data_IF_018718693609
#
_entry.id   IF_018718693609
#
_cell.length_a   1.000
_cell.length_b   1.000
_cell.length_c   1.000
_cell.angle_alpha   90.00
_cell.angle_beta   90.00
_cell.angle_gamma   90.00
#
_symmetry.space_group_name_H-M   'P 1'
#
loop_
_entity.id
_entity.type
_entity.pdbx_description
1 polymer ?
#
# COMPACT_ATOMS: atom_id res chain seq x y z
N UNK A 1 16.65 7.00 -22.19
CA UNK A 1 15.59 6.92 -21.51
C UNK A 1 15.14 9.08 -21.77
N UNK A 2 14.37 10.11 -22.11
CA UNK A 2 14.64 11.06 -22.42
C UNK A 2 14.01 11.41 -20.92
N UNK A 3 14.87 12.73 -20.54
CA UNK A 3 14.41 13.13 -19.20
C UNK A 3 13.65 14.79 -19.65
N UNK A 4 12.25 14.67 -19.22
CA UNK A 4 11.37 15.94 -19.11
C UNK A 4 11.83 16.84 -17.80
N UNK A 5 12.55 17.74 -17.70
CA UNK A 5 12.81 18.90 -16.22
C UNK A 5 11.79 19.72 -16.47
N UNK A 6 10.90 19.95 -15.58
CA UNK A 6 9.97 21.16 -15.42
C UNK A 6 11.00 22.15 -15.01
N UNK A 7 11.71 23.21 -15.83
CA UNK A 7 12.71 24.40 -15.35
C UNK A 7 12.14 25.80 -14.81
N UNK A 8 10.96 25.74 -14.72
CA UNK A 8 9.96 27.34 -14.89
C UNK A 8 8.47 27.16 -14.44
N UNK A 9 8.26 27.50 -13.74
CA UNK A 9 6.69 28.25 -13.77
C UNK A 9 6.23 29.49 -13.28
N UNK A 10 6.02 30.38 -14.44
CA UNK A 10 5.73 31.40 -14.21
C UNK A 10 3.95 31.67 -13.95
N UNK A 11 3.74 31.72 -13.33
CA UNK A 11 2.18 31.90 -12.76
C UNK A 11 1.70 33.57 -13.13
N UNK A 12 2.52 34.35 -13.11
CA UNK A 12 1.57 35.55 -13.76
C UNK A 12 1.10 35.15 -15.25
N UNK A 13 2.22 34.72 -15.79
CA UNK A 13 1.53 34.22 -17.57
C UNK A 13 1.07 33.15 -17.34
N UNK A 14 0.22 32.33 -16.83
CA UNK A 14 -0.39 31.37 -16.80
C UNK A 14 0.63 30.08 -17.36
N UNK A 15 2.04 29.69 -17.79
CA UNK A 15 2.47 29.09 -18.16
C UNK A 15 3.48 28.65 -17.53
N UNK A 16 4.12 27.21 -17.41
CA UNK A 16 5.34 26.31 -17.19
C UNK A 16 6.20 26.05 -18.53
N UNK A 17 7.34 26.04 -18.21
CA UNK A 17 8.62 25.63 -18.99
C UNK A 17 9.05 24.41 -19.11
N UNK A 18 8.68 23.48 -19.73
CA UNK A 18 9.17 22.07 -19.82
C UNK A 18 10.56 22.16 -20.77
N UNK A 19 11.87 21.34 -20.06
CA UNK A 19 12.97 20.96 -20.79
C UNK A 19 13.06 19.32 -21.26
N UNK A 20 13.07 19.08 -22.46
CA UNK A 20 12.78 17.79 -23.02
C UNK A 20 14.31 17.56 -23.89
N UNK A 21 15.31 17.00 -24.17
CA UNK A 21 16.33 16.67 -24.97
C UNK A 21 16.83 18.06 -24.93
N UNK A 22 16.95 18.92 -24.22
CA UNK A 22 17.49 20.03 -24.31
C UNK A 22 16.64 21.25 -25.05
N UNK A 23 15.58 20.89 -25.47
CA UNK A 23 14.52 21.89 -26.13
C UNK A 23 13.69 22.15 -25.03
N UNK A 24 13.14 24.04 -24.77
CA UNK A 24 12.23 24.29 -24.41
C UNK A 24 11.32 24.62 -24.73
N UNK A 25 10.04 23.97 -23.77
CA UNK A 25 8.49 23.97 -24.50
C UNK A 25 7.54 24.95 -23.45
N UNK A 26 6.74 26.02 -23.93
CA UNK A 26 6.03 26.78 -23.10
C UNK A 26 4.59 25.99 -23.22
N UNK A 27 4.20 25.73 -22.22
CA UNK A 27 2.49 24.89 -21.76
C UNK A 27 1.80 25.94 -20.91
N UNK A 28 1.04 26.43 -21.22
CA UNK A 28 -0.27 26.60 -20.71
C UNK A 28 -0.60 26.20 -19.68
N UNK A 29 -0.69 26.65 -18.17
CA UNK A 29 -1.40 25.72 -17.37
C UNK A 29 -2.72 25.34 -17.36
N UNK A 30 -3.47 26.06 -17.79
CA UNK A 30 -4.97 25.86 -18.05
C UNK A 30 -4.85 24.64 -19.19
N UNK A 31 -4.47 24.48 -20.22
CA UNK A 31 -4.69 23.87 -21.04
C UNK A 31 -3.87 22.45 -20.84
N UNK A 32 -2.40 22.69 -19.76
CA UNK A 32 -2.08 21.41 -19.06
C UNK A 32 -3.25 20.93 -18.28
N UNK A 33 -3.89 21.78 -17.53
CA UNK A 33 -4.89 20.98 -16.41
C UNK A 33 -6.67 20.26 -17.40
N UNK A 34 -6.32 21.15 -18.52
CA UNK A 34 -7.47 20.33 -19.20
C UNK A 34 -7.41 18.88 -20.05
N UNK A 35 -6.01 19.10 -20.27
CA UNK A 35 -5.23 17.49 -20.72
C UNK A 35 -5.44 16.52 -19.47
N UNK A 36 -5.14 17.02 -18.55
CA UNK A 36 -5.28 16.02 -17.69
C UNK A 36 -6.62 15.44 -17.27
N UNK A 37 -7.77 16.86 -17.32
CA UNK A 37 -8.92 16.32 -16.84
C UNK A 37 -9.45 15.59 -17.99
N UNK A 38 -9.07 16.11 -19.61
CA UNK A 38 -9.15 14.79 -20.71
C UNK A 38 -9.06 13.23 -20.53
N UNK A 39 -7.71 13.50 -19.89
CA UNK A 39 -7.01 11.44 -19.85
C UNK A 39 -7.70 11.16 -18.73
N UNK A 40 -8.22 11.69 -17.17
CA UNK A 40 -8.30 11.18 -16.43
C UNK A 40 -9.43 11.15 -15.86
N UNK A 41 -10.60 11.85 -16.78
CA UNK A 41 -11.63 11.96 -16.43
C UNK A 41 -12.15 12.92 -15.09
N UNK A 42 -13.08 13.66 -15.34
CA UNK A 42 -13.56 14.50 -13.87
C UNK A 42 -13.95 13.47 -12.80
N UNK A 43 -13.04 13.94 -11.33
CA UNK A 43 -13.20 13.01 -10.38
C UNK A 43 -14.73 12.46 -9.56
N UNK A 44 -14.74 11.69 -9.88
CA UNK A 44 -16.53 11.38 -9.81
C UNK A 44 -16.18 10.44 -8.27
N UNK A 45 -17.12 10.80 -7.38
CA UNK A 45 -17.34 10.43 -5.95
C UNK A 45 -17.69 9.07 -6.08
N UNK A 46 -16.98 8.34 -5.24
CA UNK A 46 -16.89 6.67 -5.09
C UNK A 46 -18.97 6.56 -4.32
N UNK A 47 -19.71 6.13 -5.37
CA UNK A 47 -20.69 5.87 -4.75
C UNK A 47 -20.49 4.40 -3.61
N UNK A 48 -20.65 4.31 -2.05
CA UNK A 48 -20.96 3.40 -1.44
C UNK A 48 -20.92 2.27 -2.27
N UNK A 49 -20.34 1.47 -2.48
CA UNK A 49 -19.51 0.05 -3.08
C UNK A 49 -20.77 -0.67 -2.19
N UNK A 50 -21.40 -2.02 -2.76
CA UNK A 50 -21.94 -3.02 -2.06
C UNK A 50 -21.01 -4.38 -1.82
N UNK A 51 -19.66 -3.62 -2.77
CA UNK A 51 -18.58 -5.31 -2.74
C UNK A 51 -18.14 -5.58 -1.61
N UNK A 52 -18.01 -6.72 -1.20
CA UNK A 52 -17.28 -7.57 -0.28
C UNK A 52 -16.02 -6.93 -0.05
N UNK A 53 -15.62 -6.57 0.94
CA UNK A 53 -14.12 -6.57 1.50
C UNK A 53 -13.16 -7.28 1.59
N UNK A 54 -12.22 -7.61 0.95
CA UNK A 54 -11.05 -8.52 1.47
C UNK A 54 -10.43 -8.35 2.61
N UNK A 55 -10.02 -9.13 3.09
CA UNK A 55 -9.55 -8.79 4.42
C UNK A 55 -7.79 -8.48 4.33
N UNK A 56 -7.11 -8.51 2.90
CA UNK A 56 -6.10 -7.49 2.52
C UNK A 56 -6.23 -6.15 2.35
N UNK A 57 -7.37 -6.01 1.96
CA UNK A 57 -7.84 -4.48 1.87
C UNK A 57 -8.34 -3.60 2.73
N UNK A 58 -8.29 -4.42 4.18
CA UNK A 58 -8.74 -2.97 5.09
C UNK A 58 -7.28 -2.42 6.15
N UNK A 59 -6.22 -2.55 5.90
CA UNK A 59 -5.19 -2.05 6.07
C UNK A 59 -5.27 -0.77 4.94
N UNK A 60 -5.72 -0.54 4.23
CA UNK A 60 -5.68 0.33 3.05
C UNK A 60 -6.96 1.18 3.09
N UNK A 61 -8.34 0.39 3.31
CA UNK A 61 -9.72 1.53 4.13
C UNK A 61 -9.58 2.14 5.24
N UNK A 62 -8.64 1.38 6.11
CA UNK A 62 -8.11 2.32 7.15
C UNK A 62 -8.28 3.49 7.05
N UNK A 63 -6.66 3.84 6.47
CA UNK A 63 -6.02 4.76 5.94
C UNK A 63 -6.80 6.03 4.95
N UNK A 64 -7.48 5.27 3.96
CA UNK A 64 -8.51 6.02 3.30
C UNK A 64 -9.63 5.04 2.85
N UNK A 65 -10.82 5.03 3.26
CA UNK A 65 -11.85 4.88 3.07
C UNK A 65 -12.36 4.93 1.68
N UNK A 66 -11.53 5.69 0.44
CA UNK A 66 -12.08 5.79 -0.95
C UNK A 66 -10.64 5.14 -1.50
N UNK A 67 -9.65 4.30 -1.03
CA UNK A 67 -8.93 3.30 -1.62
C UNK A 67 -9.06 2.66 -2.36
N UNK A 68 -8.95 2.29 -3.82
CA UNK A 68 -9.40 1.88 -5.14
C UNK A 68 -8.06 0.59 -5.25
N UNK A 69 -8.06 -0.66 -5.02
CA UNK A 69 -6.98 -1.21 -5.68
C UNK A 69 -7.18 -1.34 -7.15
N UNK A 70 -5.56 -1.21 -7.99
CA UNK A 70 -5.58 -1.41 -9.37
C UNK A 70 -5.41 -2.82 -9.12
N UNK A 71 -6.62 -3.23 -10.60
CA UNK A 71 -6.43 -4.92 -11.02
C UNK A 71 -4.96 -5.20 -11.39
N UNK A 72 -4.01 -4.92 -11.90
CA UNK A 72 -2.76 -4.79 -12.31
C UNK A 72 -1.71 -6.15 -10.67
N UNK A 73 -1.82 -6.92 -10.71
CA UNK A 73 -0.61 -7.37 -9.63
C UNK A 73 0.49 -7.23 -10.59
N UNK A 74 1.57 -6.55 -9.98
CA UNK A 74 3.07 -6.29 -10.71
C UNK A 74 3.71 -6.99 -10.39
N UNK A 75 4.87 -7.15 -10.57
CA UNK A 75 5.96 -7.86 -10.43
C UNK A 75 6.00 -8.06 -8.82
N UNK A 76 6.09 -7.37 -8.31
CA UNK A 76 5.94 -7.69 -6.25
C UNK A 76 4.97 -8.01 -5.80
N UNK A 77 4.05 -8.19 -6.18
CA UNK A 77 2.95 -9.41 -5.86
C UNK A 77 2.80 -10.46 -6.41
N UNK A 78 3.98 -10.66 -7.60
CA UNK A 78 3.64 -12.15 -8.12
C UNK A 78 5.50 -12.63 -7.39
N UNK A 79 6.65 -12.01 -6.72
CA UNK A 79 7.52 -12.18 -5.78
C UNK A 79 6.45 -12.19 -4.45
N UNK A 80 5.82 -11.91 -4.18
CA UNK A 80 5.26 -12.47 -2.97
C UNK A 80 4.80 -13.67 -3.12
N UNK A 81 3.62 -14.01 -4.23
CA UNK A 81 3.01 -15.18 -4.55
C UNK A 81 4.40 -16.17 -4.63
N UNK A 82 5.14 -15.82 -4.64
CA UNK A 82 6.32 -17.44 -5.16
C UNK A 82 6.95 -17.39 -3.75
N UNK A 83 7.25 -16.28 -2.83
CA UNK A 83 7.90 -16.34 -1.65
C UNK A 83 6.78 -17.03 -0.51
N UNK A 84 5.70 -16.94 -0.42
CA UNK A 84 4.29 -17.32 -0.02
C UNK A 84 4.16 -18.98 0.02
N UNK A 85 4.41 -19.53 -1.30
CA UNK A 85 4.68 -20.64 -1.77
C UNK A 85 5.86 -21.19 -0.87
N UNK A 86 6.97 -20.75 -1.30
CA UNK A 86 7.92 -21.75 -0.33
C UNK A 86 8.13 -21.63 1.02
N UNK A 87 7.80 -20.46 1.67
CA UNK A 87 7.50 -20.29 3.04
C UNK A 87 6.19 -21.29 3.38
N UNK A 88 5.28 -21.75 3.02
CA UNK A 88 4.60 -22.78 3.68
C UNK A 88 4.64 -23.92 2.89
N UNK A 89 5.59 -24.56 1.77
CA UNK A 89 6.19 -25.53 1.58
C UNK A 89 7.19 -26.04 2.62
N UNK A 90 8.08 -25.59 2.64
CA UNK A 90 9.42 -25.34 3.91
C UNK A 90 8.51 -25.64 5.50
N UNK A 91 7.54 -24.84 6.19
CA UNK A 91 6.93 -25.27 6.99
C UNK A 91 6.20 -26.83 6.74
N UNK A 92 5.57 -27.19 6.02
CA UNK A 92 5.05 -28.56 5.60
C UNK A 92 5.86 -29.60 5.30
N UNK A 93 7.44 -28.95 5.48
CA UNK A 93 8.08 -30.36 5.68
C UNK A 93 8.33 -30.52 4.14
N UNK A 94 8.37 -29.61 3.14
CA UNK A 94 8.73 -29.64 1.39
C UNK A 94 10.58 -29.70 1.68
N UNK A 95 11.33 -30.45 1.18
CA UNK A 95 12.53 -30.48 0.91
C UNK A 95 13.04 -29.11 0.96
N UNK A 96 14.25 -28.23 1.14
CA UNK A 96 14.54 -26.76 0.78
C UNK A 96 14.49 -26.71 -0.63
N UNK A 97 15.35 -27.74 -1.18
CA UNK A 97 16.05 -27.30 -2.76
C UNK A 97 14.63 -27.21 -3.57
N UNK A 98 13.64 -28.24 -3.23
CA UNK A 98 12.54 -27.97 -4.26
C UNK A 98 10.90 -26.87 -3.60
N UNK A 99 11.15 -26.85 -2.69
CA UNK A 99 10.38 -25.41 -2.08
C UNK A 99 11.18 -24.18 -2.42
N UNK A 100 12.35 -24.32 -2.54
CA UNK A 100 13.18 -22.85 -2.90
C UNK A 100 13.56 -22.60 -4.12
N UNK A 101 13.02 -23.48 -5.35
CA UNK A 101 13.94 -23.95 -6.33
C UNK A 101 13.16 -23.00 -7.55
N UNK A 102 12.43 -21.59 -7.26
CA UNK A 102 12.17 -20.83 -8.30
C UNK A 102 12.19 -19.24 -7.38
N UNK A 103 13.04 -19.35 -6.32
CA UNK A 103 13.46 -18.24 -5.62
C UNK A 103 14.78 -17.89 -5.77
N UNK A 104 15.05 -16.33 -5.88
CA UNK A 104 16.18 -15.62 -5.62
C UNK A 104 16.76 -16.05 -4.69
N UNK A 105 18.61 -15.83 -4.75
CA UNK A 105 19.15 -16.10 -3.47
C UNK A 105 19.01 -15.16 -2.27
N UNK A 106 18.48 -14.32 -2.66
CA UNK A 106 17.99 -13.04 -1.52
C UNK A 106 16.92 -13.58 -1.07
N UNK A 107 15.88 -13.64 -1.85
CA UNK A 107 14.21 -14.13 -1.70
C UNK A 107 14.39 -15.67 -0.56
N UNK A 108 15.05 -16.60 -0.90
CA UNK A 108 15.48 -17.94 -0.31
C UNK A 108 16.15 -17.40 0.83
N UNK A 109 17.06 -16.82 1.34
CA UNK A 109 17.26 -16.19 2.58
C UNK A 109 16.62 -15.48 3.84
N UNK A 110 15.94 -14.44 3.21
CA UNK A 110 14.49 -13.67 3.56
C UNK A 110 13.44 -15.43 4.06
N UNK A 111 12.97 -16.18 3.02
CA UNK A 111 12.34 -17.08 3.38
C UNK A 111 12.69 -18.26 4.94
N UNK A 112 14.00 -18.37 4.42
CA UNK A 112 14.64 -19.50 5.28
C UNK A 112 14.45 -18.77 6.61
N UNK A 113 14.58 -17.26 7.13
CA UNK A 113 14.67 -16.68 8.07
C UNK A 113 13.48 -16.48 9.01
N UNK A 114 12.41 -16.47 7.96
CA UNK A 114 10.76 -16.40 8.40
C UNK A 114 10.65 -17.95 8.76
N UNK A 115 11.08 -19.11 8.06
CA UNK A 115 10.35 -19.92 8.61
C UNK A 115 11.48 -20.97 10.05
N UNK A 116 12.56 -20.55 10.09
CA UNK A 116 13.37 -20.96 11.35
C UNK A 116 12.49 -19.92 12.55
N UNK A 117 12.40 -18.22 12.26
CA UNK A 117 11.68 -17.43 13.26
C UNK A 117 10.41 -18.12 13.71
N UNK A 118 9.17 -18.71 12.32
CA UNK A 118 8.39 -19.51 13.18
C UNK A 118 8.44 -20.54 13.65
N UNK A 119 9.39 -21.57 13.75
CA UNK A 119 9.52 -22.70 14.14
C UNK A 119 10.39 -22.38 15.91
N UNK A 120 11.10 -21.28 16.05
CA UNK A 120 11.30 -20.98 17.65
C UNK A 120 10.15 -20.54 17.84
N UNK A 121 9.07 -19.54 17.30
CA UNK A 121 8.28 -18.89 18.06
C UNK A 121 7.41 -19.80 18.87
N UNK A 122 7.34 -21.18 17.93
CA UNK A 122 6.04 -22.04 17.96
C UNK A 122 6.75 -23.30 19.25
N UNK A 123 7.99 -23.13 19.55
CA UNK A 123 8.99 -23.97 20.29
C UNK A 123 8.64 -25.72 20.25
N UNK A 124 8.15 -26.00 19.05
CA UNK A 124 8.27 -27.20 19.02
C UNK A 124 6.84 -27.71 18.56
N UNK A 125 5.84 -26.84 19.07
CA UNK A 125 4.49 -26.98 18.98
C UNK A 125 4.34 -27.18 16.82
N UNK A 126 2.65 -28.00 16.96
CA UNK A 126 2.26 -28.05 15.61
C UNK A 126 1.90 -26.50 14.56
N UNK A 127 2.63 -26.23 13.47
CA UNK A 127 2.52 -24.97 12.72
C UNK A 127 1.51 -25.59 11.60
N UNK A 128 0.21 -24.81 11.08
CA UNK A 128 -0.46 -25.08 10.11
C UNK A 128 0.09 -24.19 9.00
N UNK A 129 0.70 -24.94 7.91
CA UNK A 129 0.75 -23.48 6.67
C UNK A 129 0.14 -23.78 5.74
N UNK A 130 -0.97 -25.23 5.39
CA UNK A 130 -1.92 -25.67 4.46
C UNK A 130 -2.92 -24.66 4.36
N UNK A 131 -3.44 -24.45 3.06
CA UNK A 131 -3.84 -23.31 2.69
C UNK A 131 -5.51 -23.88 3.42
N UNK A 132 -6.10 -25.00 3.63
CA UNK A 132 -7.81 -25.32 3.78
C UNK A 132 -7.68 -25.34 4.88
N UNK A 133 -6.70 -25.52 5.89
CA UNK A 133 -6.11 -25.27 7.33
C UNK A 133 -6.37 -23.83 7.79
N UNK A 134 -5.86 -22.96 6.97
CA UNK A 134 -6.07 -21.33 7.44
C UNK A 134 -6.91 -20.55 6.55
N UNK A 135 -7.37 -21.24 5.81
CA UNK A 135 -8.51 -20.39 5.21
C UNK A 135 -10.07 -20.21 6.60
N UNK A 136 -10.46 -18.84 6.61
CA UNK A 136 -11.68 -18.46 7.23
C UNK A 136 -12.65 -18.05 6.77
N UNK A 137 -13.77 -18.50 7.35
CA UNK A 137 -15.09 -18.45 6.52
C UNK A 137 -15.14 -16.83 6.69
N UNK A 138 -16.27 -16.16 5.73
CA UNK A 138 -16.51 -14.97 6.10
C UNK A 138 -17.27 -14.74 7.56
N UNK A 139 -17.18 -13.75 8.19
CA UNK A 139 -18.17 -13.76 9.59
C UNK A 139 -18.46 -12.51 9.93
N UNK A 140 -18.12 -11.37 8.92
CA UNK A 140 -18.64 -10.18 9.05
C UNK A 140 -19.96 -10.11 7.50
N UNK A 141 -20.21 -9.48 7.39
CA UNK A 141 -21.91 -9.05 6.25
C UNK A 141 -20.98 -8.44 5.28
N UNK A 142 -19.95 -7.68 5.55
CA UNK A 142 -19.38 -7.01 4.67
C UNK A 142 -17.94 -7.33 3.94
N UNK A 143 -17.06 -7.95 5.09
CA UNK A 143 -16.00 -8.72 4.59
C UNK A 143 -15.65 -9.44 4.32
N UNK A 144 -15.37 -10.65 3.15
CA UNK A 144 -14.75 -12.14 2.56
C UNK A 144 -13.88 -12.74 3.99
N UNK A 145 -14.43 -13.95 3.40
CA UNK A 145 -13.43 -14.55 4.43
C UNK A 145 -11.96 -14.28 3.81
N UNK A 146 -10.63 -14.99 4.57
CA UNK A 146 -9.48 -14.60 4.24
C UNK A 146 -8.77 -15.72 4.47
N UNK A 147 -7.69 -16.25 3.95
CA UNK A 147 -6.49 -16.79 4.34
C UNK A 147 -5.21 -16.41 4.88
N UNK A 148 -4.85 -17.24 6.34
CA UNK A 148 -3.28 -16.64 7.34
C UNK A 148 -2.46 -17.15 6.51
N UNK A 149 -1.05 -17.09 6.63
CA UNK A 149 -0.20 -17.95 5.68
C UNK A 149 0.15 -19.00 6.88
N UNK A 150 0.54 -18.74 8.23
CA UNK A 150 0.21 -20.39 8.44
C UNK A 150 -0.18 -19.73 10.57
N UNK A 151 -0.31 -20.80 10.84
CA UNK A 151 -0.78 -20.31 12.38
C UNK A 151 -0.57 -21.71 13.59
N UNK A 152 -0.35 -21.07 14.40
CA UNK A 152 -0.14 -22.10 15.79
C UNK A 152 -1.13 -22.45 16.18
N UNK A 153 -2.33 -22.89 16.59
CA UNK A 153 -3.61 -23.21 16.94
C UNK A 153 -3.19 -23.28 18.73
N UNK A 154 -2.41 -24.52 19.09
CA UNK A 154 -2.32 -24.35 20.69
C UNK A 154 -1.62 -23.32 21.54
N UNK A 155 -0.74 -22.66 20.55
CA UNK A 155 0.03 -21.30 21.17
C UNK A 155 -0.92 -19.55 21.21
N UNK A 156 -2.16 -20.13 20.23
CA UNK A 156 -2.80 -18.89 19.42
C UNK A 156 -2.24 -17.99 18.90
N UNK A 157 -1.37 -18.63 18.02
CA UNK A 157 -0.63 -17.63 17.26
C UNK A 157 -0.91 -17.37 15.51
N UNK A 158 -0.62 -16.59 15.04
CA UNK A 158 -0.76 -16.46 13.73
C UNK A 158 0.44 -15.52 13.16
N UNK A 159 0.97 -16.14 12.12
CA UNK A 159 1.36 -15.08 11.27
C UNK A 159 1.28 -15.00 9.59
N UNK A 160 1.71 -13.75 9.56
CA UNK A 160 1.67 -13.15 7.87
C UNK A 160 2.85 -12.82 7.44
N UNK A 161 3.21 -13.16 6.34
CA UNK A 161 4.68 -12.81 5.62
C UNK A 161 4.70 -11.86 4.74
N UNK A 162 5.21 -11.06 5.13
CA UNK A 162 5.28 -9.92 3.97
C UNK A 162 6.99 -9.83 3.54
N UNK A 163 6.69 -9.34 2.24
CA UNK A 163 7.71 -9.29 1.84
C UNK A 163 7.86 -7.64 1.44
N UNK A 164 8.93 -6.78 0.92
CA UNK A 164 8.91 -5.43 0.69
C UNK A 164 9.14 -4.59 2.22
N UNK A 165 8.71 -3.16 2.37
CA UNK A 165 8.57 -2.20 3.24
C UNK A 165 7.83 -2.76 4.19
N UNK A 166 8.35 -1.87 5.00
CA UNK A 166 7.36 -2.46 7.03
C UNK A 166 6.03 -1.14 7.02
N UNK A 167 5.04 -1.77 6.93
CA UNK A 167 3.43 -1.17 7.14
C UNK A 167 2.69 -1.54 8.27
N UNK A 168 1.69 -1.17 7.96
CA UNK A 168 0.41 -1.57 9.22
C UNK A 168 -0.16 -2.64 8.33
N UNK A 169 -0.39 -3.38 9.02
CA UNK A 169 -1.38 -4.57 8.35
C UNK A 169 -2.59 -5.39 9.46
N UNK A 170 -2.49 -4.18 10.31
CA UNK A 170 -3.55 -4.62 11.86
C UNK A 170 -4.72 -4.74 11.72
N UNK A 171 -5.22 -4.65 10.70
CA UNK A 171 -6.84 -4.44 10.59
C UNK A 171 -7.01 -5.84 9.49
N UNK A 172 -5.92 -6.35 8.93
CA UNK A 172 -6.26 -7.45 7.82
C UNK A 172 -5.83 -8.65 9.31
N UNK A 173 -4.68 -8.03 10.32
CA UNK A 173 -4.74 -9.49 11.32
C UNK A 173 -5.73 -9.43 12.28
N UNK A 174 -6.71 -8.45 12.38
CA UNK A 174 -7.75 -8.68 13.44
C UNK A 174 -8.79 -9.35 12.91
N UNK A 175 -9.10 -9.40 11.62
CA UNK A 175 -10.00 -10.29 10.89
C UNK A 175 -9.65 -11.51 10.81
N UNK A 176 -8.51 -11.83 10.58
CA UNK A 176 -7.70 -13.10 11.10
C UNK A 176 -8.02 -14.07 12.87
N UNK A 177 -7.07 -12.77 13.04
CA UNK A 177 -7.66 -13.49 14.58
C UNK A 177 -8.76 -13.69 15.68
N UNK A 178 -9.46 -12.74 14.65
CA UNK A 178 -10.86 -13.13 15.04
C UNK A 178 -11.98 -14.41 14.73
N UNK A 179 -11.42 -15.00 13.86
CA UNK A 179 -11.74 -16.23 12.99
C UNK A 179 -10.90 -17.65 13.62
N UNK A 180 -9.74 -17.08 13.92
CA UNK A 180 -9.12 -18.11 14.61
C UNK A 180 -9.59 -18.10 16.28
N UNK A 181 -9.98 -17.14 16.95
CA UNK A 181 -10.20 -17.57 18.61
C UNK A 181 -11.81 -18.19 18.67
N UNK A 182 -12.55 -17.81 17.18
CA UNK A 182 -13.54 -18.79 17.65
C UNK A 182 -13.66 -20.17 16.79
N UNK A 183 -12.43 -20.32 15.91
CA UNK A 183 -12.09 -21.53 15.71
C UNK A 183 -11.58 -22.14 16.85
N UNK A 184 -10.54 -21.81 17.29
CA UNK A 184 -10.12 -22.65 18.76
C UNK A 184 -10.29 -22.53 19.85
N UNK A 185 -11.67 -21.48 20.16
CA UNK A 185 -11.78 -21.36 21.19
C UNK A 185 -10.99 -20.57 22.26
N UNK A 186 -10.25 -19.30 21.84
CA UNK A 186 -9.50 -18.83 22.33
C UNK A 186 -9.80 -17.67 22.92
N UNK A 187 -9.03 -16.79 23.93
CA UNK A 187 -9.97 -15.81 24.67
C UNK A 187 -8.67 -14.59 23.94
N UNK A 188 -7.60 -15.05 23.00
CA UNK A 188 -7.01 -13.84 22.31
C UNK A 188 -6.00 -14.73 21.60
N UNK A 189 -5.32 -13.71 20.41
CA UNK A 189 -4.28 -14.50 19.64
C UNK A 189 -3.43 -13.60 19.23
N UNK A 190 -2.35 -13.66 19.22
CA UNK A 190 -0.69 -13.01 18.96
C UNK A 190 -0.31 -13.25 17.66
N UNK A 191 -0.44 -12.34 16.86
CA UNK A 191 -0.10 -11.96 15.69
C UNK A 191 1.32 -11.41 15.11
N UNK A 192 1.88 -12.34 14.84
CA UNK A 192 3.22 -12.06 14.22
C UNK A 192 3.62 -11.49 12.35
N UNK A 193 3.59 -10.09 12.04
CA UNK A 193 4.10 -9.91 10.60
C UNK A 193 5.62 -10.02 10.75
N UNK A 194 6.05 -10.90 9.51
CA UNK A 194 6.82 -11.02 9.32
C UNK A 194 7.74 -10.63 8.47
N UNK A 195 8.40 -9.37 8.34
CA UNK A 195 9.01 -8.77 7.45
C UNK A 195 10.36 -9.49 6.42
N UNK A 196 10.15 -10.07 5.87
CA UNK A 196 11.08 -10.99 5.66
C UNK A 196 12.45 -10.23 5.01
N UNK A 197 12.41 -9.48 4.47
CA UNK A 197 13.36 -7.80 3.78
C UNK A 197 14.57 -7.82 4.62
N UNK A 198 13.24 -6.85 5.48
CA UNK A 198 14.44 -6.70 6.77
C UNK A 198 14.74 -7.67 7.81
N UNK A 199 14.43 -8.79 7.41
CA UNK A 199 14.61 -9.72 8.79
C UNK A 199 13.94 -9.39 10.41
N UNK A 200 12.80 -8.99 10.41
CA UNK A 200 11.92 -8.11 11.32
C UNK A 200 10.88 -8.91 11.62
N UNK A 201 10.51 -8.75 13.08
CA UNK A 201 9.28 -9.28 13.29
C UNK A 201 8.54 -7.86 14.11
N UNK A 202 7.18 -7.74 13.67
CA UNK A 202 6.54 -6.96 14.63
C UNK A 202 4.98 -7.72 15.08
N UNK A 203 4.89 -7.84 16.28
CA UNK A 203 4.13 -8.53 17.37
C UNK A 203 2.54 -7.84 17.36
N UNK A 204 2.02 -8.22 17.76
CA UNK A 204 0.36 -7.30 18.10
C UNK A 204 -0.39 -8.56 18.87
N UNK A 205 -0.50 -8.21 20.17
CA UNK A 205 -1.73 -9.29 20.64
C UNK A 205 -3.46 -8.56 20.33
N UNK A 206 -4.11 -9.21 20.04
CA UNK A 206 -5.78 -9.17 19.92
C UNK A 206 -6.55 -10.06 20.81
N UNK A 207 -7.56 -9.00 21.41
CA UNK A 207 -8.97 -10.13 22.31
C UNK A 207 -9.82 -10.19 21.01
N UNK A 208 -10.61 -10.42 21.13
CA UNK A 208 -11.92 -10.69 20.15
C UNK A 208 -12.51 -9.33 20.32
N UNK A 209 -12.60 -8.83 21.08
CA UNK A 209 -13.75 -7.68 20.87
C UNK A 209 -13.12 -6.15 20.03
N UNK A 210 -11.71 -6.24 20.43
CA UNK A 210 -10.44 -5.38 20.19
C UNK A 210 -10.45 -6.00 18.61
N UNK A 211 -10.36 -7.22 18.37
CA UNK A 211 -9.88 -6.99 16.57
C UNK A 211 -11.88 -7.03 15.91
N UNK A 212 -13.14 -7.30 16.59
CA UNK A 212 -14.21 -6.93 15.82
C UNK A 212 -14.07 -5.68 16.11
N UNK A 213 -14.17 -4.50 16.90
CA UNK A 213 -14.17 -3.42 17.10
C UNK A 213 -13.31 -2.55 15.60
N UNK A 214 -11.95 -3.54 15.48
CA UNK A 214 -10.84 -3.25 14.54
C UNK A 214 -11.61 -2.48 13.11
N UNK A 215 -12.39 -4.16 12.94
CA UNK A 215 -12.59 -4.03 11.82
C UNK A 215 -14.12 -3.71 11.25
N UNK A 216 -14.71 -3.39 12.29
CA UNK A 216 -16.30 -2.37 12.27
C UNK A 216 -16.06 -0.92 11.98
N UNK A 217 -15.22 -0.28 12.49
CA UNK A 217 -14.33 0.55 12.48
C UNK A 217 -14.12 1.22 11.03
N UNK A 218 -13.49 0.25 10.74
CA UNK A 218 -12.75 0.39 8.73
C UNK A 218 -14.22 0.21 8.10
N UNK A 219 -15.15 -0.61 8.10
CA UNK A 219 -16.39 -0.67 7.59
C UNK A 219 -17.19 0.65 7.73
N UNK A 220 -17.65 0.72 8.52
CA UNK A 220 -18.19 1.88 9.09
C UNK A 220 -17.51 3.48 8.53
N UNK A 221 -16.52 3.32 8.49
CA UNK A 221 -15.95 4.31 7.77
C UNK A 221 -16.06 4.39 6.46
N UNK A 222 -15.91 3.38 5.84
CA UNK A 222 -16.22 2.94 4.16
C UNK A 222 -18.15 3.45 3.82
N UNK A 223 -18.71 2.67 4.70
CA UNK A 223 -20.29 2.65 4.73
C UNK A 223 -20.84 4.24 4.99
N UNK A 224 -20.08 4.59 5.95
CA UNK A 224 -20.71 6.23 6.07
C UNK A 224 -20.65 7.07 5.23
N UNK A 225 -19.42 6.80 3.87
CA UNK A 225 -18.94 7.68 2.90
C UNK A 225 -17.70 9.06 3.25
N UNK A 226 -17.21 8.05 4.25
CA UNK A 226 -15.63 9.25 4.85
C UNK A 226 -15.36 9.74 3.31
N UNK A 227 -14.54 10.99 3.20
CA UNK A 227 -14.45 11.32 2.51
C UNK A 227 -12.79 10.54 2.36
N UNK A 228 -11.88 10.73 1.01
CA UNK A 228 -10.58 10.57 0.76
C UNK A 228 -9.19 11.08 1.76
N UNK A 229 -8.55 10.46 2.24
CA UNK A 229 -7.68 10.65 3.18
C UNK A 229 -6.01 10.62 2.26
N UNK A 230 -4.98 11.61 2.44
CA UNK A 230 -4.13 11.03 2.14
C UNK A 230 -3.32 10.06 3.18
N UNK A 231 -2.22 9.33 2.44
CA UNK A 231 -1.96 8.28 3.11
C UNK A 231 -0.83 7.39 2.32
N UNK A 232 0.37 6.43 2.41
CA UNK A 232 1.21 5.77 2.18
C UNK A 232 0.65 4.85 0.88
N UNK A 233 -0.41 4.59 1.09
CA UNK A 233 -1.26 3.90 -0.29
C UNK A 233 -1.62 4.84 -1.63
N UNK A 234 -1.89 5.94 -1.45
CA UNK A 234 -2.11 6.82 -2.15
C UNK A 234 -1.33 6.58 -4.04
N UNK A 235 0.02 6.35 -3.58
CA UNK A 235 0.34 5.94 -5.29
C UNK A 235 -0.02 4.93 -5.93
N UNK A 236 -0.27 3.54 -4.87
CA UNK A 236 -0.91 2.50 -5.53
C UNK A 236 -2.61 2.56 -5.22
N UNK A 237 -3.35 3.53 -5.07
CA UNK A 237 -4.36 4.03 -5.67
C UNK A 237 -4.75 3.95 -6.92
N UNK A 238 -5.94 2.90 -7.46
CA UNK A 238 -6.25 3.48 -8.88
C UNK A 238 -6.61 4.57 -9.33
N UNK A 239 -7.13 5.17 -8.69
CA UNK A 239 -8.61 6.38 -7.89
C UNK A 239 -6.79 7.53 -8.26
N UNK A 240 -5.64 7.71 -7.95
CA UNK A 240 -4.79 8.64 -7.52
C UNK A 240 -5.14 9.56 -8.45
N UNK A 241 -4.99 9.82 -10.05
CA UNK A 241 -4.93 10.69 -10.98
C UNK A 241 -6.39 11.25 -11.03
N UNK A 242 -7.65 10.82 -10.31
CA UNK A 242 -8.96 11.10 -10.04
C UNK A 242 -8.96 11.88 -8.71
N UNK A 243 -8.04 11.63 -7.79
CA UNK A 243 -8.61 12.04 -6.55
C UNK A 243 -8.57 13.43 -6.23
N UNK A 244 -9.30 14.08 -5.99
CA UNK A 244 -9.36 15.60 -5.56
C UNK A 244 -8.26 16.19 -4.63
N UNK A 245 -8.26 15.44 -3.79
CA UNK A 245 -7.42 15.87 -2.58
C UNK A 245 -5.85 15.61 -2.69
N UNK A 246 -6.02 14.38 -3.02
CA UNK A 246 -4.65 14.24 -3.86
C UNK A 246 -3.63 15.53 -5.07
N UNK A 247 -4.70 15.54 -5.60
CA UNK A 247 -4.09 16.65 -6.71
C UNK A 247 -4.28 18.23 -5.80
N UNK A 248 -5.20 18.11 -4.66
CA UNK A 248 -5.01 19.34 -4.29
C UNK A 248 -3.39 19.64 -3.62
N UNK A 249 -3.49 18.06 -2.48
CA UNK A 249 -1.81 18.47 -2.04
C UNK A 249 -0.83 18.92 -3.12
N UNK A 250 -0.80 18.40 -4.01
CA UNK A 250 0.38 18.38 -5.44
C UNK A 250 0.29 19.46 -5.89
N UNK A 251 -0.81 20.48 -5.89
CA UNK A 251 -0.88 21.55 -6.12
C UNK A 251 -0.09 22.70 -4.65
N UNK A 252 -0.76 22.56 -3.80
CA UNK A 252 -0.06 23.25 -2.26
C UNK A 252 1.61 23.03 -2.42
N UNK A 253 1.60 21.73 -2.38
CA UNK A 253 3.05 21.46 -2.56
C UNK A 253 4.29 22.60 -3.71
N UNK A 254 3.39 22.52 -5.15
CA UNK A 254 4.22 23.25 -6.06
C UNK A 254 3.95 24.72 -5.85
N UNK A 255 3.12 24.97 -5.47
CA UNK A 255 3.18 26.58 -4.17
C UNK A 255 4.14 26.66 -3.54
N UNK A 256 4.31 25.98 -2.40
CA UNK A 256 5.22 26.13 -1.64
C UNK A 256 6.40 26.23 -2.11
N UNK A 257 6.71 25.27 -3.15
CA UNK A 257 8.05 25.64 -3.34
C UNK A 257 8.55 26.48 -4.29
N UNK A 258 7.39 27.06 -5.24
CA UNK A 258 7.36 28.44 -6.27
C UNK A 258 7.88 29.55 -4.88
N UNK A 259 7.31 29.92 -3.70
CA UNK A 259 7.13 30.72 -2.94
C UNK A 259 8.38 31.15 -2.22
N UNK A 260 9.06 30.24 -1.85
CA UNK A 260 10.32 30.78 -1.06
C UNK A 260 11.86 29.42 -1.66
N UNK A 261 12.96 30.15 -0.65
CA UNK A 261 14.12 28.86 -1.12
C UNK A 261 13.39 27.76 -0.11
N UNK A 262 14.10 26.24 -0.68
CA UNK A 262 13.60 25.27 0.19
C UNK A 262 14.08 25.41 1.50
N UNK A 263 15.08 26.06 2.03
CA UNK A 263 15.81 26.02 3.02
C UNK A 263 15.26 26.74 4.02
N UNK A 264 14.35 27.86 3.38
CA UNK A 264 13.54 29.16 4.41
C UNK A 264 12.32 28.00 4.59
N UNK A 265 11.70 27.56 3.61
CA UNK A 265 10.61 26.82 4.15
C UNK A 265 10.64 25.93 4.99
N UNK A 266 11.71 24.80 4.90
CA UNK A 266 12.33 23.53 5.65
C UNK A 266 12.59 24.24 7.24
N UNK A 267 13.20 25.35 7.23
CA UNK A 267 13.71 25.50 8.67
C UNK A 267 12.19 26.02 9.30
N UNK A 268 11.41 26.32 8.78
CA UNK A 268 10.00 26.57 9.28
C UNK A 268 9.14 25.41 10.06
N UNK A 269 9.27 24.07 8.90
CA UNK A 269 8.53 23.26 8.77
C UNK A 269 9.38 22.04 9.67
N UNK A 270 10.34 21.85 9.44
CA UNK A 270 11.08 21.32 10.89
C UNK A 270 11.28 21.48 12.17
N UNK A 271 10.46 22.99 13.11
CA UNK A 271 10.67 23.07 14.06
C UNK A 271 8.87 22.38 14.72
N UNK A 272 8.06 21.67 13.83
CA UNK A 272 6.92 21.18 14.09
C UNK A 272 7.02 19.54 13.77
N UNK A 273 6.80 18.91 14.26
CA UNK A 273 6.61 17.55 13.78
C UNK A 273 6.00 17.36 13.41
N UNK A 274 4.44 17.67 13.31
CA UNK A 274 2.72 17.40 12.63
C UNK A 274 3.03 17.77 10.74
N UNK A 275 3.81 19.39 11.21
CA UNK A 275 4.25 19.87 9.76
C UNK A 275 5.07 19.24 9.32
N UNK A 276 6.39 18.54 9.54
CA UNK A 276 7.11 17.72 8.95
C UNK A 276 6.45 16.53 8.70
N UNK A 277 5.42 15.93 9.52
CA UNK A 277 5.01 14.71 8.77
C UNK A 277 4.03 14.95 7.09
N UNK A 278 3.59 15.94 7.35
CA UNK A 278 2.62 16.50 6.33
C UNK A 278 3.33 16.84 5.28
N UNK A 279 4.36 17.33 5.51
CA UNK A 279 4.98 17.50 4.41
C UNK A 279 5.67 16.84 3.97
N UNK A 280 6.71 15.99 4.61
CA UNK A 280 6.86 14.48 3.87
C UNK A 280 5.98 13.79 3.01
N UNK A 281 4.62 13.83 3.74
CA UNK A 281 3.35 12.74 2.95
C UNK A 281 2.72 13.49 1.60
N UNK A 282 3.02 15.32 1.60
CA UNK A 282 2.81 15.78 0.59
C UNK A 282 3.85 15.80 -0.54
N UNK A 283 5.28 15.65 -0.04
CA UNK A 283 6.20 15.64 -0.81
C UNK A 283 6.57 13.87 -1.99
N UNK A 284 5.69 13.52 -1.39
CA UNK A 284 5.93 11.98 -1.63
C UNK A 284 4.61 11.71 -2.44
N UNK A 285 3.85 12.34 -2.21
CA UNK A 285 2.57 12.87 -3.03
C UNK A 285 2.95 13.34 -4.84
N UNK A 286 3.31 14.70 -4.25
CA UNK A 286 4.07 15.28 -5.26
C UNK A 286 5.08 14.19 -6.23
N UNK A 287 6.16 13.80 -6.03
CA UNK A 287 6.93 13.42 -6.49
C UNK A 287 6.42 12.17 -7.51
N UNK A 288 5.32 11.27 -6.72
CA UNK A 288 4.62 10.19 -7.42
C UNK A 288 3.65 10.88 -8.95
N UNK A 289 3.23 12.12 -8.39
CA UNK A 289 2.85 12.96 -9.93
C UNK A 289 3.16 13.56 -10.97
N UNK A 290 4.79 13.74 -10.49
CA UNK A 290 5.43 14.47 -11.09
C UNK A 290 6.25 13.13 -12.03
N UNK A 291 6.42 11.93 -11.53
CA UNK A 291 6.81 10.87 -12.12
C UNK A 291 5.89 10.59 -13.45
N UNK A 292 4.60 10.45 -12.89
CA UNK A 292 3.66 9.93 -13.78
C UNK A 292 3.22 10.51 -14.82
N UNK A 293 3.21 11.67 -14.58
CA UNK A 293 3.28 13.02 -15.29
C UNK A 293 4.22 12.96 -16.16
N UNK A 294 5.72 12.79 -15.99
CA UNK A 294 6.59 12.78 -17.01
C UNK A 294 5.94 11.67 -18.14
N UNK A 295 5.90 10.25 -17.52
CA UNK A 295 5.47 9.08 -18.17
C UNK A 295 4.84 9.47 -19.59
N UNK A 296 3.63 9.50 -18.47
CA UNK A 296 2.21 10.29 -19.75
C UNK A 296 2.70 11.26 -20.78
N UNK A 297 3.51 12.23 -20.31
CA UNK A 297 3.39 13.33 -21.75
C UNK A 297 4.84 12.33 -22.42
N UNK A 298 5.70 11.51 -22.11
CA UNK A 298 6.43 10.79 -23.41
C UNK A 298 6.03 9.78 -23.88
N UNK A 299 4.82 9.36 -23.28
CA UNK A 299 3.96 8.25 -24.05
C UNK A 299 2.83 8.94 -25.36
N UNK A 300 2.70 10.42 -24.67
CA UNK A 300 1.38 11.30 -25.67
C UNK A 300 2.78 11.62 -26.71
N UNK A 301 3.91 11.92 -26.40
CA UNK A 301 4.73 12.36 -27.48
C UNK A 301 5.37 11.42 -28.80
N UNK A 302 5.61 9.93 -27.55
CA UNK A 302 5.73 9.03 -28.31
C UNK A 302 4.52 8.44 -29.37
N UNK A 303 3.20 8.76 -29.28
CA UNK A 303 2.83 8.58 -29.91
C UNK A 303 1.81 9.55 -30.83
N UNK A 304 2.40 10.53 -30.92
CA UNK A 304 2.16 11.90 -31.35
C UNK A 304 3.32 12.43 -32.51
N UNK A 305 4.09 11.43 -33.01
CA UNK A 305 5.84 12.04 -33.72
C UNK A 305 5.46 12.96 -34.85
N UNK A 306 4.07 13.90 -35.33
CA UNK A 306 4.15 14.48 -36.40
C UNK A 306 3.67 16.08 -35.84
N UNK A 307 3.98 16.80 -34.11
CA UNK A 307 4.31 17.89 -33.98
C UNK A 307 5.56 18.59 -34.18
#
# INVERSE_FOLDING_TARGET
MKTVECINVAREAGHAVLSMDGAEYSVNLDDLQKVLIDLYGEPTPRKASTELLRPSLLPKLAQCPCFVSSPDAGEAAERGTRMDAAFRNLLMGVEEFKACQHLQPDEKESILWAVKTVRMLCSGEEVIADKNRCTFPQWHPRVTGGEADCICPILGKLFDLKSGQIRNYWEQQASYAKSIMEREFLDEVTCHLLFCDQQQIVTRKFTYQEAVSIVNGVVDSVDSGDGPRLCEYCEWCAAQNTCQLRNQAAGEALTLAASGTLEESFAVISQDPVKLADFITKAAVLESYVEKGKKKILEYLSNNKEV
#
